data_IF_037730808143
#
_entry.id   IF_037730808143
#
_cell.length_a   1.000
_cell.length_b   1.000
_cell.length_c   1.000
_cell.angle_alpha   90.00
_cell.angle_beta   90.00
_cell.angle_gamma   90.00
#
_symmetry.space_group_name_H-M   'P 1'
#
loop_
_entity.id
_entity.type
_entity.pdbx_description
1 polymer ?
#
# COMPACT_ATOMS: atom_id res chain seq x y z
N UNK A 1 30.82 78.88 -20.02
CA UNK A 1 31.86 79.23 -21.29
C UNK A 1 32.96 78.11 -21.25
N UNK A 2 33.49 77.49 -22.37
CA UNK A 2 34.45 76.82 -22.55
C UNK A 2 34.34 75.53 -22.35
N UNK A 3 33.69 74.44 -23.20
CA UNK A 3 34.67 74.32 -23.99
C UNK A 3 35.58 72.83 -24.06
N UNK A 4 35.13 71.45 -24.91
CA UNK A 4 37.15 70.81 -25.32
C UNK A 4 36.66 69.31 -24.78
N UNK A 5 36.55 68.09 -25.73
CA UNK A 5 36.59 67.92 -27.27
C UNK A 5 37.02 66.50 -27.07
N UNK A 6 36.16 65.61 -28.05
CA UNK A 6 36.46 63.95 -29.17
C UNK A 6 36.94 63.01 -28.23
N UNK A 7 36.40 61.56 -28.92
CA UNK A 7 36.51 61.59 -30.24
C UNK A 7 35.34 60.69 -31.02
N UNK A 8 35.45 61.06 -32.07
CA UNK A 8 34.59 59.89 -33.40
C UNK A 8 34.96 58.52 -34.02
N UNK A 9 34.92 57.51 -33.77
CA UNK A 9 34.25 56.85 -34.94
C UNK A 9 35.09 55.36 -35.07
N UNK A 10 35.02 54.38 -35.54
CA UNK A 10 34.25 53.97 -36.80
C UNK A 10 33.85 52.41 -36.73
N UNK A 11 32.99 52.15 -37.39
CA UNK A 11 32.55 50.40 -38.00
C UNK A 11 31.31 49.96 -37.63
N UNK A 12 30.52 50.24 -38.39
CA UNK A 12 30.14 48.95 -39.68
C UNK A 12 30.10 47.89 -39.62
N UNK A 13 28.85 47.36 -39.58
CA UNK A 13 28.50 46.08 -39.60
C UNK A 13 28.25 45.81 -40.97
N UNK A 14 28.52 44.44 -41.06
CA UNK A 14 27.80 43.92 -41.70
C UNK A 14 27.62 42.14 -41.43
N UNK A 15 26.52 41.87 -41.70
CA UNK A 15 25.91 40.72 -42.15
C UNK A 15 26.28 39.08 -41.14
N UNK A 16 25.12 38.83 -40.59
CA UNK A 16 24.37 37.22 -40.62
C UNK A 16 24.80 36.65 -41.84
N UNK A 17 25.35 34.94 -41.71
CA UNK A 17 24.69 33.88 -42.34
C UNK A 17 25.47 32.75 -41.65
N UNK A 18 24.44 32.06 -41.11
CA UNK A 18 24.86 30.42 -40.78
C UNK A 18 25.31 29.63 -41.81
N UNK A 19 25.33 28.07 -41.89
CA UNK A 19 25.54 27.15 -40.45
C UNK A 19 26.52 26.37 -40.79
N UNK A 20 27.18 25.95 -39.79
CA UNK A 20 27.92 24.00 -39.82
C UNK A 20 27.34 23.35 -38.98
N UNK A 21 26.46 22.31 -39.19
CA UNK A 21 25.89 21.55 -38.12
C UNK A 21 26.53 20.27 -38.13
N UNK A 22 27.25 20.28 -37.20
CA UNK A 22 27.83 18.41 -36.55
C UNK A 22 27.01 18.00 -36.03
N UNK A 23 26.52 17.44 -36.51
CA UNK A 23 25.32 16.06 -35.29
C UNK A 23 25.93 15.58 -34.54
N UNK A 24 25.89 15.20 -33.18
CA UNK A 24 26.30 14.32 -32.19
C UNK A 24 25.35 12.86 -32.22
N UNK A 25 25.96 12.15 -32.20
CA UNK A 25 25.53 10.88 -31.80
C UNK A 25 23.60 10.17 -31.15
N UNK A 26 23.11 9.99 -31.59
CA UNK A 26 21.81 9.06 -31.43
C UNK A 26 22.20 8.01 -29.92
N UNK A 27 22.28 8.21 -28.80
CA UNK A 27 22.63 7.33 -27.68
C UNK A 27 21.10 6.99 -27.56
N UNK A 28 20.26 6.31 -28.13
CA UNK A 28 19.14 5.60 -27.31
C UNK A 28 19.27 5.16 -25.85
N UNK A 29 17.89 6.23 -25.42
CA UNK A 29 17.57 5.93 -24.09
C UNK A 29 16.96 4.02 -24.42
N UNK A 30 17.51 3.19 -23.74
CA UNK A 30 17.21 1.82 -23.32
C UNK A 30 15.87 2.07 -22.62
N UNK A 31 14.46 1.92 -22.99
CA UNK A 31 13.68 2.22 -21.91
C UNK A 31 14.01 1.15 -21.43
N UNK A 32 14.29 1.66 -19.81
CA UNK A 32 13.87 1.09 -18.57
C UNK A 32 12.46 0.10 -18.70
N UNK A 33 11.81 -0.81 -18.69
CA UNK A 33 9.88 -1.38 -18.38
C UNK A 33 9.93 -0.40 -16.91
N UNK A 34 9.24 0.92 -17.26
CA UNK A 34 8.20 1.78 -16.24
C UNK A 34 7.54 0.36 -15.12
N UNK A 35 8.05 0.16 -13.98
CA UNK A 35 6.81 -0.56 -13.24
C UNK A 35 5.55 -0.21 -13.87
N UNK A 36 5.18 -1.04 -14.17
CA UNK A 36 3.11 -1.13 -14.33
C UNK A 36 2.70 -0.75 -13.02
N UNK A 37 2.90 -0.01 -12.38
CA UNK A 37 2.00 0.16 -11.24
C UNK A 37 0.57 0.11 -11.59
N UNK A 38 -0.30 -0.77 -11.59
CA UNK A 38 -1.07 -0.49 -12.15
C UNK A 38 -2.21 0.44 -11.21
N UNK A 39 -2.74 1.36 -11.96
CA UNK A 39 -3.23 2.77 -11.32
C UNK A 39 -4.53 2.46 -10.80
N UNK A 40 -4.94 0.90 -10.57
CA UNK A 40 -6.49 0.57 -9.49
C UNK A 40 -5.92 0.23 -8.23
N UNK A 41 -4.90 0.35 -7.36
CA UNK A 41 -4.19 -0.05 -6.20
C UNK A 41 -4.23 1.90 -5.82
N UNK A 42 -5.54 2.38 -6.33
CA UNK A 42 -5.50 4.04 -5.78
C UNK A 42 -7.05 4.68 -5.51
N UNK A 43 -7.93 3.59 -5.19
CA UNK A 43 -9.02 4.35 -4.77
C UNK A 43 -9.34 4.01 -3.26
N UNK A 44 -9.11 5.26 -2.70
CA UNK A 44 -9.44 5.48 -1.50
C UNK A 44 -10.38 5.24 -0.74
N UNK A 45 -11.17 4.20 -0.70
CA UNK A 45 -12.70 3.62 0.00
C UNK A 45 -13.37 4.38 0.64
N UNK A 46 -14.52 4.91 0.54
CA UNK A 46 -14.93 5.45 2.09
C UNK A 46 -14.78 4.50 3.81
N UNK A 47 -14.13 5.48 4.58
CA UNK A 47 -14.47 4.63 5.62
C UNK A 47 -14.68 3.90 6.08
N UNK A 48 -16.45 4.31 5.92
CA UNK A 48 -17.32 3.08 5.91
C UNK A 48 -17.77 2.31 5.32
N UNK A 49 -17.02 1.97 4.29
CA UNK A 49 -17.34 0.24 3.39
C UNK A 49 -16.08 -0.01 4.18
N UNK A 50 -14.46 0.51 4.79
CA UNK A 50 -14.13 -0.16 5.43
C UNK A 50 -14.05 -0.92 6.44
N UNK A 51 -14.94 0.05 7.45
CA UNK A 51 -15.36 0.04 8.87
C UNK A 51 -16.63 -1.36 8.48
N UNK A 52 -17.44 -1.76 7.82
CA UNK A 52 -17.96 -2.18 7.58
C UNK A 52 -17.65 -3.68 7.04
N UNK A 53 -16.48 -3.90 6.27
CA UNK A 53 -16.38 -5.11 5.84
C UNK A 53 -15.48 -5.39 6.93
N UNK A 54 -14.68 -4.77 7.80
CA UNK A 54 -13.66 -5.20 9.27
C UNK A 54 -14.75 -5.62 9.96
N UNK A 55 -15.95 -5.43 10.81
CA UNK A 55 -16.86 -5.41 11.21
C UNK A 55 -17.54 -6.83 10.84
N UNK A 56 -17.83 -6.71 9.44
CA UNK A 56 -18.16 -8.36 8.87
C UNK A 56 -17.49 -9.17 9.24
N UNK A 57 -16.22 -9.65 9.00
CA UNK A 57 -14.87 -10.08 8.81
C UNK A 57 -14.77 -10.04 10.59
N UNK A 58 -14.53 -9.61 11.41
CA UNK A 58 -14.70 -9.83 13.18
C UNK A 58 -15.66 -10.86 13.71
N UNK A 59 -17.39 -10.33 13.24
CA UNK A 59 -18.33 -10.84 13.84
C UNK A 59 -18.24 -12.28 13.40
N UNK A 60 -17.49 -12.29 11.97
CA UNK A 60 -18.32 -14.17 11.30
C UNK A 60 -16.53 -15.03 11.97
N UNK A 61 -15.88 -14.50 12.64
CA UNK A 61 -14.64 -15.20 13.29
C UNK A 61 -14.67 -15.45 14.78
N UNK A 62 -15.66 -14.29 15.31
CA UNK A 62 -15.90 -14.62 16.32
C UNK A 62 -17.73 -14.08 16.80
N UNK A 63 -18.42 -15.28 16.62
CA UNK A 63 -19.87 -14.85 16.45
C UNK A 63 -20.33 -14.16 17.64
N UNK A 64 -19.98 -14.68 18.99
CA UNK A 64 -20.59 -14.85 20.20
C UNK A 64 -19.22 -13.56 21.29
N UNK A 65 -19.44 -12.34 21.45
CA UNK A 65 -18.61 -11.51 22.53
C UNK A 65 -17.67 -11.04 20.96
N UNK A 66 -17.41 -10.80 20.29
CA UNK A 66 -17.01 -10.11 19.20
C UNK A 66 -15.78 -9.50 19.78
N UNK A 67 -16.11 -8.17 20.23
CA UNK A 67 -15.16 -7.46 20.96
C UNK A 67 -14.19 -7.96 22.04
N UNK A 68 -15.06 -8.54 22.59
CA UNK A 68 -13.71 -9.44 24.23
C UNK A 68 -12.45 -10.52 23.41
N UNK A 69 -12.92 -11.12 22.36
CA UNK A 69 -11.75 -11.93 21.57
C UNK A 69 -11.23 -11.37 21.17
N UNK A 70 -11.45 -10.41 19.86
CA UNK A 70 -10.78 -9.43 19.05
C UNK A 70 -9.98 -8.80 19.91
N UNK A 71 -10.23 -8.32 21.47
CA UNK A 71 -9.38 -7.59 22.03
C UNK A 71 -8.51 -8.28 22.86
N UNK A 72 -8.46 -10.02 23.23
CA UNK A 72 -7.59 -10.96 23.69
C UNK A 72 -6.92 -10.99 22.41
N UNK A 73 -6.92 -11.30 20.94
CA UNK A 73 -6.07 -11.76 20.14
C UNK A 73 -4.83 -10.55 19.76
N UNK A 74 -5.59 -9.29 19.87
CA UNK A 74 -4.94 -8.13 19.00
C UNK A 74 -4.34 -7.30 20.37
N UNK A 75 -4.99 -7.49 21.77
CA UNK A 75 -4.34 -6.47 22.79
C UNK A 75 -4.63 -5.25 22.70
N UNK A 76 -5.86 -4.48 21.58
CA UNK A 76 -6.59 -3.47 21.77
C UNK A 76 -7.33 -3.63 22.67
N UNK A 77 -7.93 -2.12 22.91
CA UNK A 77 -9.29 -1.80 24.11
C UNK A 77 -10.58 -2.75 23.53
N UNK A 78 -11.23 -3.33 24.27
CA UNK A 78 -12.42 -3.65 23.82
C UNK A 78 -13.52 -2.57 23.08
N UNK A 79 -13.05 -1.63 24.37
CA UNK A 79 -14.28 -0.24 23.80
C UNK A 79 -14.07 0.51 22.68
N UNK A 80 -12.76 -0.18 21.98
CA UNK A 80 -12.30 0.75 20.78
C UNK A 80 -12.57 -0.52 19.78
N UNK A 81 -12.59 -1.58 19.66
CA UNK A 81 -13.23 -2.72 18.82
C UNK A 81 -14.67 -2.37 18.77
N UNK A 82 -15.61 -2.71 20.08
CA UNK A 82 -17.09 -2.02 19.75
C UNK A 82 -17.25 -0.70 19.51
N UNK A 83 -16.41 0.43 18.97
CA UNK A 83 -16.70 1.66 18.21
C UNK A 83 -16.72 1.11 16.97
N UNK A 84 -15.88 0.32 16.34
CA UNK A 84 -15.69 -0.28 15.03
C UNK A 84 -17.22 -1.02 14.71
N UNK A 85 -17.01 -1.99 15.42
CA UNK A 85 -18.64 -3.07 15.42
C UNK A 85 -19.92 -2.08 15.40
N UNK A 86 -19.72 -0.83 16.10
CA UNK A 86 -21.55 -0.43 16.18
C UNK A 86 -21.35 0.73 15.78
N UNK A 87 -20.49 1.73 15.63
CA UNK A 87 -20.56 3.24 15.50
C UNK A 87 -20.09 3.15 13.83
N UNK A 88 -19.54 2.27 13.12
CA UNK A 88 -18.78 2.21 11.61
C UNK A 88 -17.46 3.02 11.44
N UNK A 89 -17.25 2.74 12.20
CA UNK A 89 -15.65 3.68 12.59
C UNK A 89 -14.31 2.72 12.11
N UNK A 90 -13.54 3.07 10.87
CA UNK A 90 -12.59 2.02 10.27
C UNK A 90 -11.40 1.93 11.28
N UNK A 91 -10.73 1.21 11.31
CA UNK A 91 -9.52 0.99 12.12
C UNK A 91 -8.17 1.73 11.75
N UNK A 92 -7.39 2.71 12.50
CA UNK A 92 -6.49 3.16 12.31
C UNK A 92 -5.05 2.34 12.10
N UNK A 93 -4.24 3.17 11.45
CA UNK A 93 -2.89 2.58 10.78
C UNK A 93 -2.09 2.05 11.65
N UNK A 94 -2.17 1.99 12.43
CA UNK A 94 -1.61 1.53 14.03
C UNK A 94 -2.71 0.20 14.89
N UNK A 95 -3.77 0.44 14.63
CA UNK A 95 -4.73 -0.67 14.70
C UNK A 95 -5.31 -1.76 13.78
N UNK A 96 -4.81 -1.20 12.61
CA UNK A 96 -4.88 -2.73 11.58
C UNK A 96 -3.51 -2.99 11.11
N UNK A 97 -2.66 -2.49 11.89
CA UNK A 97 -1.24 -3.34 12.12
C UNK A 97 -1.49 -4.42 13.10
N UNK A 98 -2.06 -4.21 14.31
CA UNK A 98 -2.34 -5.28 15.64
C UNK A 98 -3.35 -6.59 14.66
N UNK A 99 -4.39 -6.00 13.66
CA UNK A 99 -5.19 -6.45 13.02
C UNK A 99 -3.93 -7.18 12.17
N UNK A 100 -3.06 -7.01 11.58
CA UNK A 100 -2.09 -8.36 10.30
C UNK A 100 -1.51 -9.14 11.26
N UNK A 101 -1.14 -8.33 12.84
CA UNK A 101 -0.44 -9.12 13.32
C UNK A 101 -0.90 -10.39 13.70
N UNK A 102 -2.25 -10.74 13.97
CA UNK A 102 -3.28 -11.19 15.14
C UNK A 102 -3.73 -12.75 13.75
N UNK A 103 -4.19 -11.72 12.68
CA UNK A 103 -5.49 -12.50 11.37
C UNK A 103 -4.36 -12.25 10.35
N UNK A 104 -3.30 -11.95 10.19
CA UNK A 104 -2.21 -12.40 8.71
C UNK A 104 -2.61 -11.60 7.35
N UNK A 105 -2.72 -12.02 6.58
CA UNK A 105 -2.89 -11.69 4.76
C UNK A 105 -4.36 -11.46 5.21
N UNK A 106 -5.33 -12.69 5.55
CA UNK A 106 -6.49 -12.70 5.66
C UNK A 106 -7.56 -11.17 6.09
N UNK A 107 -7.25 -9.97 6.90
CA UNK A 107 -8.32 -8.89 7.00
C UNK A 107 -7.23 -8.08 6.11
N UNK A 108 -6.26 -8.32 5.38
CA UNK A 108 -5.85 -7.45 4.29
C UNK A 108 -7.00 -7.57 3.08
N UNK A 109 -7.28 -9.31 2.72
CA UNK A 109 -8.19 -9.13 1.67
C UNK A 109 -9.71 -8.75 2.17
N UNK A 110 -9.82 -8.76 3.62
CA UNK A 110 -11.19 -7.84 3.64
C UNK A 110 -11.36 -6.45 3.47
N UNK A 111 -10.08 -5.75 3.63
CA UNK A 111 -9.95 -4.24 3.42
C UNK A 111 -9.80 -4.18 2.21
N UNK A 112 -8.82 -4.78 1.31
CA UNK A 112 -8.31 -4.29 0.19
C UNK A 112 -10.22 -4.33 -1.04
N UNK A 113 -10.37 -3.62 -1.60
CA UNK A 113 -11.56 -3.48 -2.87
C UNK A 113 -11.27 -4.61 -3.61
N UNK A 114 -10.00 -4.37 -4.26
CA UNK A 114 -9.14 -5.13 -5.22
C UNK A 114 -7.75 -5.78 -4.59
N UNK A 115 -7.82 -6.49 -3.85
CA UNK A 115 -6.18 -7.50 -3.33
C UNK A 115 -5.66 -7.58 -3.94
N UNK A 116 -3.83 -7.49 -4.64
CA UNK A 116 -3.10 -7.91 -5.96
C UNK A 116 -3.03 -9.55 -5.48
N UNK A 117 -3.18 -10.17 -6.53
CA UNK A 117 -2.90 -11.73 -6.87
C UNK A 117 -1.65 -12.23 -5.61
N UNK A 118 -0.80 -11.48 -5.49
CA UNK A 118 0.07 -12.03 -4.86
C UNK A 118 -0.54 -11.93 -3.36
N UNK A 119 -0.99 -11.09 -3.00
CA UNK A 119 -1.50 -10.63 -1.25
C UNK A 119 -2.68 -12.39 -0.81
N UNK A 120 -3.54 -12.70 -2.24
CA UNK A 120 -4.62 -14.09 -2.46
C UNK A 120 -3.89 -14.81 -2.14
N UNK A 121 -2.83 -15.32 -2.96
CA UNK A 121 -2.07 -16.10 -2.91
C UNK A 121 -0.96 -16.81 -1.49
N UNK A 122 -0.58 -15.72 -0.91
CA UNK A 122 0.18 -15.74 0.56
C UNK A 122 -1.31 -15.81 1.42
N UNK A 123 -2.40 -15.49 1.74
CA UNK A 123 -3.43 -16.35 2.30
C UNK A 123 -3.60 -17.39 2.17
N UNK A 124 -3.63 -17.87 0.82
CA UNK A 124 -4.17 -19.35 0.77
C UNK A 124 -2.79 -19.90 1.28
N UNK A 125 -1.89 -19.43 1.07
CA UNK A 125 -0.35 -20.19 2.26
C UNK A 125 -0.49 -19.77 3.54
N UNK A 126 -0.92 -19.26 3.97
CA UNK A 126 -0.63 -19.46 5.33
C UNK A 126 -1.92 -20.13 5.92
N UNK A 127 -3.41 -20.23 5.41
CA UNK A 127 -4.15 -21.15 5.74
C UNK A 127 -3.88 -22.79 4.99
N UNK A 128 -3.18 -22.43 4.27
CA UNK A 128 -2.74 -23.99 4.17
C UNK A 128 -1.75 -24.61 5.39
N UNK A 129 -0.57 -23.81 5.74
CA UNK A 129 0.41 -23.68 7.15
C UNK A 129 -0.55 -24.07 7.78
N UNK A 130 -1.46 -23.16 8.24
CA UNK A 130 -2.58 -23.53 9.61
C UNK A 130 -3.00 -24.54 9.58
N UNK A 131 -3.66 -24.72 8.58
CA UNK A 131 -4.21 -26.55 9.00
C UNK A 131 -4.01 -27.33 9.18
N UNK A 132 -2.44 -27.66 8.51
CA UNK A 132 -1.02 -28.50 8.49
C UNK A 132 -0.55 -28.70 9.99
N UNK A 133 -0.27 -27.36 10.72
CA UNK A 133 0.25 -27.10 12.06
C UNK A 133 -1.10 -28.02 13.29
N UNK A 134 -2.34 -27.54 12.92
CA UNK A 134 -3.76 -28.44 13.28
C UNK A 134 -3.52 -29.97 13.16
N UNK A 135 -3.24 -29.96 11.86
CA UNK A 135 -3.37 -31.77 11.71
C UNK A 135 -2.32 -32.50 12.46
N UNK A 136 -0.91 -31.88 12.46
CA UNK A 136 0.25 -32.34 13.32
C UNK A 136 -0.03 -32.32 14.71
N UNK A 137 -0.36 -31.65 15.34
CA UNK A 137 -1.02 -31.05 16.77
C UNK A 137 -1.83 -32.47 16.86
N UNK A 138 -3.40 -32.72 15.85
CA UNK A 138 -4.00 -33.58 16.64
C UNK A 138 -3.36 -35.06 16.45
N UNK A 139 -2.61 -35.48 15.61
CA UNK A 139 -1.71 -36.78 15.16
C UNK A 139 -1.30 -36.84 16.81
N UNK A 140 0.15 -35.81 17.17
CA UNK A 140 0.49 -35.93 18.29
C UNK A 140 -0.60 -36.20 19.57
N UNK A 141 -1.34 -35.27 19.85
CA UNK A 141 -2.54 -35.74 20.74
C UNK A 141 -2.81 -37.62 20.40
N UNK A 142 -3.11 -38.05 19.21
CA UNK A 142 -3.49 -39.43 19.00
C UNK A 142 -2.48 -40.01 19.37
N UNK A 143 -1.27 -39.92 19.07
CA UNK A 143 -0.49 -40.67 19.22
C UNK A 143 0.59 -40.62 20.81
N UNK A 144 0.70 -39.67 21.52
CA UNK A 144 1.32 -39.23 22.66
C UNK A 144 -0.33 -40.04 23.62
N UNK A 145 -1.26 -40.12 23.25
CA UNK A 145 -2.24 -41.05 24.45
C UNK A 145 -2.28 -42.18 24.74
N UNK A 146 -1.59 -43.10 24.18
CA UNK A 146 -1.23 -44.53 24.36
C UNK A 146 -0.31 -44.96 25.87
#
# INVERSE_FOLDING_TARGET
MTASLFPTDPFGRPSSMHPASRKPMKQSPRKLPTPVVDSRTGACEDRTVVADRVAAFLRAKYPLKTADNVAADTGLPVATISRWLDRGSAPSLWALGKLVGAYDAEVLLVILDHPPLWLMDEARRQERERIERQIATLRAQIEGGQ
#
